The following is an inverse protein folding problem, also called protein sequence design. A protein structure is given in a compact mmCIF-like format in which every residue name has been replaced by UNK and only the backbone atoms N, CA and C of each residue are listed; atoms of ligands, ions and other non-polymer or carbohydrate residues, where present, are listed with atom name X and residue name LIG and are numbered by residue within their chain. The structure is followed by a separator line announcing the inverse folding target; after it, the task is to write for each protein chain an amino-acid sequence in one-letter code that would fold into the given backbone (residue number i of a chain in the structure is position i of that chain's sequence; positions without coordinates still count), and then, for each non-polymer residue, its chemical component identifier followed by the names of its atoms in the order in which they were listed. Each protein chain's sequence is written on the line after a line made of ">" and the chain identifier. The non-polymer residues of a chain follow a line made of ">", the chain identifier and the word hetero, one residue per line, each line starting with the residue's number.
data_IF_371366698234
#
_entry.id   IF_371366698234
#
_cell.length_a   1.000
_cell.length_b   1.000
_cell.length_c   1.000
_cell.angle_alpha   90.00
_cell.angle_beta   90.00
_cell.angle_gamma   90.00
#
_symmetry.space_group_name_H-M   'P 1'
#
loop_
_entity.id
_entity.type
_entity.pdbx_description
1 polymer ?
#
# COMPACT_ATOMS: atom_id res chain seq x y z
N UNK A 1 -3.91 2.56 -27.93
CA UNK A 1 -4.41 1.87 -26.71
C UNK A 1 -5.25 2.94 -25.57
N UNK A 2 -6.39 2.76 -25.00
CA UNK A 2 -6.61 4.33 -24.29
C UNK A 2 -6.26 3.46 -23.30
N UNK A 3 -5.91 4.66 -22.23
CA UNK A 3 -5.85 4.38 -20.90
C UNK A 3 -7.02 4.52 -19.63
N UNK A 4 -7.12 3.65 -19.33
CA UNK A 4 -8.48 3.84 -18.20
C UNK A 4 -7.96 4.59 -16.97
N UNK A 5 -7.87 5.96 -16.95
CA UNK A 5 -7.82 6.38 -15.46
C UNK A 5 -8.57 6.31 -14.38
N UNK A 6 -9.48 6.11 -14.02
CA UNK A 6 -10.44 5.76 -13.04
C UNK A 6 -10.06 4.06 -12.98
N UNK A 7 -9.97 3.22 -13.41
CA UNK A 7 -9.78 1.83 -13.34
C UNK A 7 -7.93 1.81 -12.74
N UNK A 8 -7.25 2.74 -13.10
CA UNK A 8 -5.90 2.96 -12.66
C UNK A 8 -5.61 3.86 -11.40
N UNK A 9 -6.83 4.92 -11.30
CA UNK A 9 -6.61 4.88 -9.83
C UNK A 9 -7.20 4.55 -8.38
N UNK A 10 -8.15 3.21 -9.56
CA UNK A 10 -9.14 2.48 -8.39
C UNK A 10 -7.80 1.30 -7.95
N UNK A 11 -7.60 1.18 -8.74
CA UNK A 11 -6.30 0.28 -8.47
C UNK A 11 -5.28 0.48 -7.43
N UNK A 12 -4.75 1.95 -7.48
CA UNK A 12 -4.03 3.05 -6.59
C UNK A 12 -4.36 2.60 -5.38
N UNK A 13 -5.99 3.02 -5.14
CA UNK A 13 -6.26 3.18 -4.29
C UNK A 13 -6.78 1.67 -3.28
N UNK A 14 -6.56 0.34 -4.07
CA UNK A 14 -6.56 -0.73 -3.55
C UNK A 14 -5.63 -1.16 -2.89
N UNK A 15 -4.05 -0.81 -3.39
CA UNK A 15 -2.91 -0.65 -3.28
C UNK A 15 -2.52 0.12 -1.82
N UNK A 16 -3.22 0.93 -2.02
CA UNK A 16 -3.09 2.12 -0.83
C UNK A 16 -3.45 1.03 0.39
N UNK A 17 -4.70 0.48 0.46
CA UNK A 17 -5.26 -0.51 1.65
C UNK A 17 -5.14 -1.51 2.07
N UNK A 18 -4.39 -2.24 0.82
CA UNK A 18 -3.39 -3.46 0.85
C UNK A 18 -1.85 -2.87 1.57
N UNK A 19 -1.37 -2.26 1.40
CA UNK A 19 -0.47 -1.45 2.06
C UNK A 19 -0.41 -1.45 4.06
N UNK A 20 -1.85 -0.32 3.74
CA UNK A 20 -2.18 -0.27 5.22
C UNK A 20 -2.31 -1.46 5.76
N UNK A 21 -2.78 -2.73 5.35
CA UNK A 21 -3.15 -3.86 6.16
C UNK A 21 -1.63 -4.45 6.54
N UNK A 22 -1.01 -4.26 5.91
CA UNK A 22 0.48 -4.54 6.23
C UNK A 22 1.34 -3.17 6.93
N UNK A 23 0.74 -2.92 7.84
CA UNK A 23 1.53 -1.77 8.70
C UNK A 23 2.45 -0.71 7.75
N UNK A 24 2.43 -0.60 6.52
CA UNK A 24 2.68 0.46 5.69
C UNK A 24 2.14 1.70 5.46
N UNK A 25 2.43 2.94 5.41
CA UNK A 25 1.83 3.75 4.76
C UNK A 25 1.05 3.85 3.60
N UNK A 26 -0.50 3.97 3.54
CA UNK A 26 -1.47 3.69 2.29
C UNK A 26 -1.41 4.83 1.75
N UNK A 27 -1.16 5.81 2.16
CA UNK A 27 -0.75 7.43 1.00
C UNK A 27 0.36 7.58 -0.11
N UNK A 28 1.84 6.89 0.45
CA UNK A 28 2.30 6.43 -0.35
C UNK A 28 2.63 5.69 -1.00
N UNK A 29 2.04 4.34 -0.55
CA UNK A 29 1.48 3.60 -1.86
C UNK A 29 0.74 3.55 -2.45
N UNK A 30 -0.19 4.61 -2.92
CA UNK A 30 -1.25 5.25 -3.53
C UNK A 30 -0.17 6.27 -4.83
N UNK A 31 0.63 6.54 -3.93
CA UNK A 31 1.12 7.80 -4.89
C UNK A 31 1.99 7.05 -5.57
N UNK A 32 3.00 5.64 -5.16
CA UNK A 32 3.80 4.56 -5.70
C UNK A 32 3.23 4.03 -6.91
N UNK A 33 1.53 3.29 -6.75
CA UNK A 33 1.11 2.75 -7.88
C UNK A 33 0.46 3.53 -8.99
N UNK A 34 0.13 4.83 -8.68
CA UNK A 34 -0.13 5.78 -9.63
C UNK A 34 0.75 5.44 -11.15
N UNK A 35 2.66 5.48 -10.67
CA UNK A 35 3.29 5.38 -12.23
C UNK A 35 3.61 3.86 -12.22
N UNK A 36 3.52 2.99 -11.18
CA UNK A 36 3.81 1.63 -11.21
C UNK A 36 2.81 0.54 -11.36
N UNK A 37 1.33 1.03 -11.39
CA UNK A 37 0.00 0.59 -11.93
C UNK A 37 0.33 -0.99 -11.05
N UNK A 38 -0.02 -2.12 -11.47
CA UNK A 38 -0.32 -3.65 -11.23
C UNK A 38 1.18 -3.32 -10.56
N UNK A 39 1.97 -3.42 -10.78
CA UNK A 39 3.71 -3.53 -10.18
C UNK A 39 3.88 -3.45 -8.73
N UNK A 40 2.87 -2.61 -8.56
CA UNK A 40 2.74 -2.02 -6.96
C UNK A 40 2.33 -3.11 -6.30
N UNK A 41 1.23 -4.01 -6.47
CA UNK A 41 0.03 -4.78 -5.93
C UNK A 41 1.20 -5.82 -5.90
N UNK A 42 2.03 -6.73 -6.54
CA UNK A 42 3.00 -7.34 -6.68
C UNK A 42 4.40 -7.18 -5.40
N UNK A 43 4.77 -5.74 -5.47
CA UNK A 43 5.67 -5.55 -4.61
C UNK A 43 4.95 -5.37 -2.79
N UNK A 44 3.90 -5.03 -3.19
CA UNK A 44 2.74 -4.96 -1.66
C UNK A 44 2.61 -6.41 -1.73
N UNK A 45 2.14 -7.45 -2.09
CA UNK A 45 1.89 -8.81 -1.77
C UNK A 45 3.15 -9.44 -1.41
N UNK A 46 3.99 -10.17 -1.92
CA UNK A 46 5.44 -10.46 -1.79
C UNK A 46 5.75 -9.64 -0.44
N UNK A 47 5.67 -8.43 -0.19
CA UNK A 47 6.48 -7.71 1.36
C UNK A 47 5.99 -8.13 2.44
N UNK A 48 6.67 -8.77 3.39
CA UNK A 48 5.80 -9.00 4.85
C UNK A 48 5.50 -7.65 5.56
N UNK A 49 4.86 -8.49 6.24
CA UNK A 49 4.18 -7.44 7.38
C UNK A 49 5.36 -6.65 8.22
N UNK A 50 5.09 -5.18 8.27
CA UNK A 50 6.30 -4.76 9.49
C UNK A 50 5.46 -5.03 10.78
N UNK A 51 6.53 -5.31 11.27
CA UNK A 51 5.99 -5.73 13.12
C UNK A 51 5.57 -4.45 13.71
N UNK A 52 4.11 -4.36 14.37
CA UNK A 52 3.99 -2.85 15.17
C UNK A 52 4.98 -3.13 16.13
N UNK A 53 5.77 -2.14 16.52
CA UNK A 53 6.98 -2.06 17.92
C UNK A 53 5.77 -1.79 18.95
N UNK A 54 6.67 -3.17 19.71
CA UNK A 54 5.57 -3.64 20.63
C UNK A 54 5.23 -1.97 21.43
N UNK A 55 4.05 -1.91 22.03
CA UNK A 55 3.41 -0.65 22.57
C UNK A 55 4.50 -0.55 23.52
N UNK A 56 5.46 0.16 23.69
CA UNK A 56 6.72 -0.20 24.29
C UNK A 56 5.29 0.52 25.80
N UNK A 57 5.45 -0.55 27.06
CA UNK A 57 5.03 -0.31 28.27
C UNK A 57 4.85 1.11 28.59
N UNK A 58 3.21 0.86 28.62
CA UNK A 58 2.43 1.68 29.74
C UNK A 58 2.30 1.32 31.22
N UNK A 59 3.02 0.98 31.40
CA UNK A 59 3.65 0.83 32.87
C UNK A 59 4.49 1.71 33.35
N UNK A 60 3.99 3.18 33.61
CA UNK A 60 4.12 3.55 34.69
C UNK A 60 2.90 4.43 34.96
#
# INVERSE_FOLDING_TARGET
>A
MEVNVIGWLTLALINAGLAQGKNRSGLNWFFISLPMGPLATLLIVVWDRIPKEPERKRMY
#
